data_IF_118598604912
#
_entry.id   IF_118598604912
#
_cell.length_a   1.000
_cell.length_b   1.000
_cell.length_c   1.000
_cell.angle_alpha   90.00
_cell.angle_beta   90.00
_cell.angle_gamma   90.00
#
_symmetry.space_group_name_H-M   'P 1'
#
loop_
_entity.id
_entity.type
_entity.pdbx_description
1 polymer ?
#
# COMPACT_ATOMS: atom_id res chain seq x y z
N UNK A 1 -34.06 -0.85 -4.84
CA UNK A 1 -33.43 0.26 -3.73
C UNK A 1 -32.06 -0.72 -3.49
N UNK A 2 -30.89 -0.02 -3.60
CA UNK A 2 -30.10 -1.06 -3.35
C UNK A 2 -28.60 -0.86 -3.61
N UNK A 3 -28.53 0.20 -4.16
CA UNK A 3 -26.69 0.34 -4.80
C UNK A 3 -26.35 1.39 -4.10
N UNK A 4 -27.29 2.64 -2.97
CA UNK A 4 -26.38 3.19 -2.46
C UNK A 4 -25.40 3.02 -1.08
N UNK A 5 -25.60 1.47 -0.39
CA UNK A 5 -25.29 1.22 0.88
C UNK A 5 -23.97 0.67 0.41
N UNK A 6 -23.04 0.52 -0.80
CA UNK A 6 -21.60 -0.31 -1.04
C UNK A 6 -20.53 0.74 -0.99
N UNK A 7 -21.31 1.53 -2.05
CA UNK A 7 -20.29 3.00 -1.89
C UNK A 7 -20.50 3.96 -0.59
N UNK A 8 -21.11 4.02 0.05
CA UNK A 8 -21.44 3.77 1.51
C UNK A 8 -20.34 3.50 2.61
N UNK A 9 -20.29 2.48 2.37
CA UNK A 9 -19.23 1.07 3.04
C UNK A 9 -17.86 1.14 2.19
N UNK A 10 -17.65 1.60 1.07
CA UNK A 10 -16.09 1.64 0.63
C UNK A 10 -15.55 3.35 1.02
N UNK A 11 -16.69 4.34 1.47
CA UNK A 11 -16.43 5.16 2.02
C UNK A 11 -16.13 5.33 3.30
N UNK A 12 -16.88 4.30 3.88
CA UNK A 12 -16.68 4.81 5.54
C UNK A 12 -15.81 3.38 5.86
N UNK A 13 -15.11 2.44 5.37
CA UNK A 13 -13.62 1.97 5.55
C UNK A 13 -12.65 2.69 5.45
N UNK A 14 -12.34 3.81 4.11
CA UNK A 14 -11.46 5.16 4.48
C UNK A 14 -11.41 6.20 5.24
N UNK A 15 -12.73 6.45 5.87
CA UNK A 15 -13.23 7.24 7.04
C UNK A 15 -12.26 6.39 8.45
N UNK A 16 -12.93 5.54 8.65
CA UNK A 16 -12.77 4.65 9.92
C UNK A 16 -11.77 3.58 10.24
N UNK A 17 -10.68 3.93 9.62
CA UNK A 17 -9.19 3.40 9.43
C UNK A 17 -8.28 4.99 10.47
N UNK A 18 -9.35 5.89 10.56
CA UNK A 18 -8.61 7.03 11.20
C UNK A 18 -8.09 6.65 12.58
N UNK A 19 -7.28 7.09 13.14
CA UNK A 19 -6.89 6.21 14.72
C UNK A 19 -7.62 7.60 15.42
N UNK A 20 -9.38 7.13 16.03
CA UNK A 20 -9.99 7.57 17.45
C UNK A 20 -9.09 7.51 18.67
N UNK A 21 -8.16 8.25 18.93
CA UNK A 21 -7.96 8.01 20.51
C UNK A 21 -8.26 7.16 21.69
N UNK A 22 -8.06 5.83 21.58
CA UNK A 22 -8.35 4.48 22.47
C UNK A 22 -6.73 4.34 23.25
N UNK A 23 -6.95 5.09 24.82
CA UNK A 23 -5.99 4.51 25.44
C UNK A 23 -6.60 3.55 26.05
N UNK A 24 -6.14 2.46 26.06
CA UNK A 24 -5.87 0.85 26.48
C UNK A 24 -4.92 0.30 26.41
N UNK A 25 -4.95 -0.63 27.66
CA UNK A 25 -3.64 -1.17 28.39
C UNK A 25 -3.14 -2.60 27.43
N UNK A 26 -1.69 -2.56 27.31
CA UNK A 26 -0.91 -3.23 26.98
C UNK A 26 -0.77 -4.06 25.42
N UNK A 27 -0.10 -3.50 24.97
CA UNK A 27 0.46 -4.03 23.12
C UNK A 27 1.89 -3.87 23.04
N UNK A 28 2.31 -4.59 22.42
CA UNK A 28 3.65 -4.80 21.65
C UNK A 28 4.26 -3.64 21.03
N UNK A 29 5.22 -3.84 20.67
CA UNK A 29 6.27 -2.74 19.55
C UNK A 29 5.69 -2.61 18.61
N UNK A 30 4.90 -3.65 18.01
CA UNK A 30 4.55 -3.19 17.12
C UNK A 30 3.06 -1.89 16.58
N UNK A 31 2.43 -1.89 18.45
CA UNK A 31 1.38 -0.95 18.10
C UNK A 31 1.94 0.35 18.52
N UNK A 32 2.93 1.00 18.68
CA UNK A 32 3.88 2.53 18.51
C UNK A 32 3.93 2.40 17.48
N UNK A 33 3.48 3.92 16.89
CA UNK A 33 4.46 4.52 15.84
C UNK A 33 5.74 4.40 16.08
N UNK A 34 6.83 4.52 15.22
CA UNK A 34 8.10 4.77 15.09
C UNK A 34 8.02 6.38 15.66
N UNK A 35 8.74 7.50 16.86
CA UNK A 35 8.66 8.50 17.04
C UNK A 35 8.67 9.10 15.18
N UNK A 36 7.96 9.73 14.90
CA UNK A 36 7.51 10.27 13.60
C UNK A 36 7.67 11.64 12.98
N UNK A 37 8.73 12.84 13.07
CA UNK A 37 8.29 14.25 13.00
C UNK A 37 7.54 14.65 11.59
N UNK A 38 6.82 14.10 11.58
CA UNK A 38 5.84 14.59 10.98
C UNK A 38 4.74 15.15 10.58
N UNK A 39 3.79 16.23 10.62
CA UNK A 39 2.68 16.87 11.14
C UNK A 39 1.64 15.98 9.92
N UNK A 40 0.53 15.90 11.12
CA UNK A 40 -0.67 15.33 10.51
C UNK A 40 -1.26 15.43 9.24
N UNK A 41 -1.05 16.65 8.74
CA UNK A 41 -1.59 17.71 7.58
C UNK A 41 -0.65 17.02 6.03
N UNK A 42 0.22 16.97 6.77
CA UNK A 42 1.58 16.60 5.70
C UNK A 42 0.95 14.95 5.49
N UNK A 43 0.92 13.83 6.33
CA UNK A 43 0.46 12.58 6.61
C UNK A 43 -0.78 12.47 5.78
N UNK A 44 -1.61 13.14 5.37
CA UNK A 44 -2.99 13.08 5.04
C UNK A 44 -2.73 13.32 3.25
N UNK A 45 -2.31 14.69 3.06
CA UNK A 45 -1.78 15.24 1.68
C UNK A 45 -1.00 14.13 0.79
N UNK A 46 0.10 13.84 1.47
CA UNK A 46 1.02 12.82 0.81
C UNK A 46 0.51 11.34 0.82
N UNK A 47 -0.45 10.71 1.63
CA UNK A 47 -0.51 9.29 1.51
C UNK A 47 -1.43 9.32 0.70
N UNK A 48 -2.87 10.20 0.42
CA UNK A 48 -3.48 10.43 -0.94
C UNK A 48 -3.33 10.25 -2.04
N UNK A 49 -2.04 11.29 -2.43
CA UNK A 49 -1.39 11.25 -3.73
C UNK A 49 -0.43 9.90 -3.76
N UNK A 50 0.15 9.03 -2.73
CA UNK A 50 0.33 7.53 -3.02
C UNK A 50 -0.43 7.07 -3.54
N UNK A 51 -1.68 6.94 -2.95
CA UNK A 51 -3.04 6.21 -3.36
C UNK A 51 -3.42 6.56 -4.49
N UNK A 52 -3.38 7.99 -5.24
CA UNK A 52 -4.19 8.16 -6.45
C UNK A 52 -2.98 7.25 -7.55
N UNK A 53 -1.40 7.82 -6.94
CA UNK A 53 -0.19 7.63 -7.93
C UNK A 53 -0.47 5.72 -8.55
N UNK A 54 -0.14 5.15 -7.29
CA UNK A 54 -0.46 3.78 -6.98
C UNK A 54 -1.83 3.16 -7.69
N UNK A 55 -2.43 3.72 -7.89
CA UNK A 55 -3.79 3.31 -8.63
C UNK A 55 -3.67 3.55 -9.87
N UNK A 56 -2.81 4.37 -10.48
CA UNK A 56 -3.18 5.44 -11.85
C UNK A 56 -2.05 4.51 -12.57
N UNK A 57 -1.34 3.61 -11.94
CA UNK A 57 0.18 3.17 -12.50
C UNK A 57 -0.33 1.49 -13.26
N UNK A 58 -1.33 0.70 -12.61
CA UNK A 58 -1.28 -0.21 -13.54
C UNK A 58 -2.40 -0.69 -13.83
N UNK A 59 -3.47 1.19 -13.73
CA UNK A 59 -4.92 1.02 -14.69
C UNK A 59 -5.07 1.28 -15.89
N UNK A 60 -3.76 1.52 -16.24
CA UNK A 60 -3.47 1.96 -18.19
C UNK A 60 -3.40 0.30 -18.49
N UNK A 61 -2.68 -0.73 -17.84
CA UNK A 61 -2.41 -1.69 -18.09
C UNK A 61 -3.24 -2.58 -18.10
N UNK A 62 -4.33 -2.96 -17.23
CA UNK A 62 -5.65 -3.47 -16.92
C UNK A 62 -6.48 -2.52 -18.31
N UNK A 63 -6.51 -1.57 -18.76
CA UNK A 63 -7.03 -1.00 -19.62
C UNK A 63 -7.20 -1.21 -21.05
N UNK A 64 -5.96 -1.47 -20.84
CA UNK A 64 -5.03 -2.01 -22.59
C UNK A 64 -5.22 -3.14 -22.96
N UNK A 65 -5.39 -4.06 -21.51
CA UNK A 65 -5.50 -5.88 -21.93
C UNK A 65 -7.18 -5.89 -21.68
N UNK A 66 -8.08 -4.92 -21.86
CA UNK A 66 -9.27 -5.15 -21.01
C UNK A 66 -10.22 -6.24 -22.11
N UNK A 67 -9.46 -6.43 -23.55
CA UNK A 67 -10.12 -6.78 -24.27
C UNK A 67 -8.84 -7.74 -25.01
N UNK A 68 -8.66 -8.23 -23.55
CA UNK A 68 -7.56 -9.34 -24.39
C UNK A 68 -8.19 -11.00 -23.83
N UNK A 69 -8.19 -11.35 -24.62
CA UNK A 69 -8.82 -13.66 -24.36
C UNK A 69 -8.46 -13.94 -22.72
N UNK A 70 -6.79 -13.81 -22.80
CA UNK A 70 -6.05 -14.34 -22.20
C UNK A 70 -6.44 -13.83 -20.54
N UNK A 71 -6.99 -12.62 -20.51
CA UNK A 71 -6.90 -11.89 -19.54
C UNK A 71 -8.04 -11.85 -18.84
N UNK A 72 -8.88 -11.98 -19.54
CA UNK A 72 -10.50 -11.65 -19.42
C UNK A 72 -11.55 -12.99 -19.38
N UNK A 73 -12.27 -13.09 -18.42
CA UNK A 73 -13.07 -14.07 -18.28
C UNK A 73 -14.44 -14.03 -18.89
N UNK A 74 -14.42 -15.06 -20.03
CA UNK A 74 -15.35 -14.53 -21.67
C UNK A 74 -16.96 -14.22 -21.16
N UNK A 75 -17.17 -14.63 -20.09
CA UNK A 75 -18.52 -14.41 -19.39
C UNK A 75 -18.76 -13.35 -18.26
N UNK A 76 -17.72 -13.25 -17.91
CA UNK A 76 -17.62 -12.19 -16.82
C UNK A 76 -18.11 -10.59 -16.84
N UNK A 77 -18.65 -9.92 -16.17
CA UNK A 77 -19.47 -8.40 -16.07
C UNK A 77 -19.05 -7.63 -14.91
N UNK A 78 -18.86 -6.60 -14.97
CA UNK A 78 -18.32 -5.63 -14.38
C UNK A 78 -19.07 -5.92 -12.86
N UNK A 79 -20.49 -5.98 -13.12
CA UNK A 79 -21.55 -6.26 -11.63
C UNK A 79 -21.55 -7.17 -11.08
N UNK A 80 -20.98 -8.48 -12.09
CA UNK A 80 -21.10 -9.93 -10.94
C UNK A 80 -19.95 -9.62 -9.83
N UNK A 81 -18.87 -8.99 -9.94
CA UNK A 81 -17.73 -8.66 -8.81
C UNK A 81 -18.76 -8.09 -7.28
N UNK A 82 -19.64 -7.55 -7.86
CA UNK A 82 -20.89 -6.46 -6.88
C UNK A 82 -21.68 -7.87 -6.10
N UNK A 83 -21.68 -9.08 -6.92
CA UNK A 83 -23.20 -9.73 -6.90
C UNK A 83 -23.03 -10.76 -6.90
N UNK A 84 -21.73 -11.30 -6.87
CA UNK A 84 -21.30 -12.76 -6.61
C UNK A 84 -20.00 -12.57 -5.74
N UNK A 85 -19.86 -14.17 -5.34
CA UNK A 85 -18.26 -13.70 -4.28
C UNK A 85 -17.03 -13.43 -5.00
N UNK A 86 -16.36 -13.46 -4.12
CA UNK A 86 -14.94 -13.23 -5.07
C UNK A 86 -14.28 -14.99 -5.28
N UNK A 87 -13.60 -14.82 -6.55
CA UNK A 87 -13.12 -16.14 -7.03
C UNK A 87 -11.98 -16.89 -6.64
N UNK A 88 -11.81 -18.10 -6.18
CA UNK A 88 -10.02 -18.51 -5.70
C UNK A 88 -9.87 -18.59 -7.33
N UNK A 89 -8.98 -18.15 -7.67
CA UNK A 89 -8.13 -18.18 -8.92
C UNK A 89 -6.90 -19.21 -8.84
N UNK A 90 -6.33 -19.24 -9.75
CA UNK A 90 -5.69 -20.34 -9.71
C UNK A 90 -4.27 -19.97 -11.06
N UNK A 91 -4.52 -18.18 -10.50
CA UNK A 91 -2.83 -17.79 -11.87
C UNK A 91 -1.72 -18.14 -11.49
N UNK A 92 -1.10 -17.72 -12.11
CA UNK A 92 0.25 -17.77 -12.54
C UNK A 92 0.62 -17.75 -10.70
N UNK A 93 1.16 -17.99 -9.92
CA UNK A 93 2.35 -18.10 -8.70
C UNK A 93 3.08 -17.19 -8.74
N UNK A 94 3.43 -16.51 -9.62
CA UNK A 94 4.69 -15.35 -9.62
C UNK A 94 3.34 -14.10 -9.59
N UNK A 95 1.86 -13.80 -9.80
CA UNK A 95 1.49 -12.70 -9.83
C UNK A 95 1.19 -13.19 -7.88
N UNK A 96 0.35 -13.95 -7.87
CA UNK A 96 -0.66 -14.14 -6.46
C UNK A 96 0.52 -14.04 -5.31
N UNK A 97 2.10 -14.81 -5.17
CA UNK A 97 3.11 -15.01 -4.17
C UNK A 97 4.16 -13.91 -4.62
N UNK A 98 4.00 -13.25 -5.60
CA UNK A 98 5.45 -12.16 -5.96
C UNK A 98 5.06 -11.27 -6.10
N UNK A 99 4.35 -10.75 -7.16
CA UNK A 99 3.40 -9.03 -7.68
C UNK A 99 2.45 -8.68 -6.50
N UNK A 100 1.83 -9.57 -6.28
CA UNK A 100 0.90 -8.89 -5.28
C UNK A 100 1.16 -8.68 -4.01
N UNK A 101 1.97 -9.00 -3.22
CA UNK A 101 3.00 -9.25 -1.76
C UNK A 101 3.74 -7.47 -2.35
N UNK A 102 4.43 -7.95 -3.30
CA UNK A 102 4.91 -6.80 -3.44
C UNK A 102 4.05 -5.65 -3.58
N UNK A 103 3.08 -5.30 -4.51
CA UNK A 103 1.95 -3.99 -3.89
C UNK A 103 2.06 -3.85 -3.12
N UNK A 104 1.21 -5.05 -2.45
CA UNK A 104 0.92 -4.92 -0.79
C UNK A 104 1.95 -4.29 0.02
N UNK A 105 2.94 -4.46 0.14
CA UNK A 105 4.14 -3.96 0.86
C UNK A 105 4.24 -2.35 0.57
N UNK A 106 4.18 -2.03 -0.65
CA UNK A 106 4.26 -0.84 -1.19
C UNK A 106 2.67 -0.03 -0.48
N UNK A 107 1.74 -0.43 -0.55
CA UNK A 107 0.46 -0.04 0.48
C UNK A 107 0.81 0.11 1.83
N UNK A 108 1.66 -0.85 2.06
CA UNK A 108 1.88 -0.93 3.77
C UNK A 108 2.67 0.21 3.83
N UNK A 109 3.92 0.51 3.34
CA UNK A 109 4.69 1.16 3.24
C UNK A 109 4.10 2.92 3.56
N UNK A 110 3.79 2.87 2.29
CA UNK A 110 2.98 4.22 2.13
C UNK A 110 2.10 5.03 3.59
N UNK A 111 1.46 3.95 4.28
CA UNK A 111 0.64 4.44 5.30
C UNK A 111 2.46 4.18 6.47
N UNK A 112 3.03 3.29 7.11
CA UNK A 112 3.57 3.34 7.75
C UNK A 112 4.66 4.21 7.84
N UNK A 113 5.21 4.52 6.69
CA UNK A 113 6.48 5.76 6.53
C UNK A 113 5.84 7.09 6.76
N UNK A 114 4.42 7.37 7.40
CA UNK A 114 4.02 8.75 7.66
C UNK A 114 3.48 8.04 8.61
N UNK A 115 3.84 7.39 9.79
CA UNK A 115 3.68 7.33 11.46
C UNK A 115 2.56 6.59 11.77
N UNK A 116 1.87 6.06 10.77
CA UNK A 116 0.65 4.67 11.11
C UNK A 116 1.12 3.59 12.12
N UNK A 117 0.13 3.17 12.41
CA UNK A 117 0.38 1.48 13.31
C UNK A 117 0.91 0.98 12.33
N UNK A 118 1.33 -0.53 12.89
CA UNK A 118 1.56 -1.40 11.88
C UNK A 118 -0.17 -1.94 11.48
N UNK A 119 -0.82 -2.23 12.61
CA UNK A 119 -2.14 -2.67 12.55
C UNK A 119 -3.03 -1.30 11.50
N UNK A 120 -3.03 -0.25 11.49
CA UNK A 120 -3.21 1.10 11.10
C UNK A 120 -2.85 0.83 9.39
N UNK A 121 -1.41 0.40 9.27
CA UNK A 121 -1.21 0.52 8.17
C UNK A 121 -1.24 -0.83 7.45
N UNK A 122 -1.44 -2.30 8.27
CA UNK A 122 -2.16 -3.34 7.18
C UNK A 122 -3.58 -3.25 6.89
N UNK A 123 -4.13 -2.59 7.44
CA UNK A 123 -6.30 -2.18 7.77
C UNK A 123 -5.92 -1.13 5.96
N UNK A 124 -5.46 0.19 6.05
CA UNK A 124 -4.66 0.69 4.66
C UNK A 124 -4.27 -0.58 3.48
N UNK A 125 -3.50 -1.21 3.56
CA UNK A 125 -3.15 -2.24 2.25
C UNK A 125 -3.89 -2.86 2.48
N UNK A 126 -4.96 -3.11 3.39
CA UNK A 126 -6.54 -4.31 3.13
C UNK A 126 -6.88 -3.29 1.69
N UNK A 127 -7.79 -1.97 2.61
CA UNK A 127 -8.76 -1.24 1.75
C UNK A 127 -8.12 -0.85 0.42
N UNK A 128 -6.93 -0.92 -0.10
CA UNK A 128 -6.30 -0.55 -1.17
C UNK A 128 -6.19 -2.04 -1.97
N UNK A 129 -6.10 -3.13 -1.30
CA UNK A 129 -5.87 -4.29 -2.20
C UNK A 129 -7.61 -4.42 -2.32
N UNK A 130 -8.63 -4.17 -1.66
CA UNK A 130 -9.95 -4.32 -1.87
C UNK A 130 -10.40 -3.84 -3.12
N UNK A 131 -9.85 -2.23 -3.03
CA UNK A 131 -10.36 -1.31 -4.12
C UNK A 131 -10.03 -2.04 -5.51
N UNK A 132 -8.85 -2.28 -5.23
CA UNK A 132 -7.95 -2.71 -6.41
C UNK A 132 -8.68 -3.93 -7.01
N UNK A 133 -9.23 -4.67 -7.00
CA UNK A 133 -9.61 -5.74 -6.79
C UNK A 133 -11.27 -5.97 -7.58
N UNK A 134 -11.88 -5.12 -6.55
CA UNK A 134 -13.65 -4.63 -6.67
C UNK A 134 -13.61 -3.51 -7.94
N UNK A 135 -12.57 -2.47 -8.38
CA UNK A 135 -12.75 -1.46 -9.35
C UNK A 135 -11.78 -1.48 -10.19
N UNK A 136 -10.65 -1.21 -10.63
CA UNK A 136 -9.66 -2.03 -12.03
C UNK A 136 -10.18 -3.17 -12.49
N UNK A 137 -9.39 -4.43 -11.65
CA UNK A 137 -9.63 -5.65 -12.14
C UNK A 137 -10.74 -5.97 -12.50
N UNK A 138 -11.82 -5.87 -11.46
CA UNK A 138 -13.06 -6.43 -12.34
C UNK A 138 -13.51 -5.67 -13.27
N UNK A 139 -12.83 -5.02 -14.27
CA UNK A 139 -13.03 -4.50 -14.86
C UNK A 139 -13.06 -5.94 -16.38
N UNK A 140 -11.63 -6.90 -15.95
CA UNK A 140 -11.62 -8.02 -16.45
C UNK A 140 -11.73 -9.31 -16.08
N UNK A 141 -11.53 -9.48 -15.27
CA UNK A 141 -11.85 -10.53 -14.37
C UNK A 141 -12.60 -10.43 -13.09
N UNK A 142 -13.12 -11.48 -12.54
CA UNK A 142 -14.25 -11.48 -11.00
C UNK A 142 -12.61 -11.35 -9.70
N UNK A 143 -13.19 -10.24 -9.17
CA UNK A 143 -12.20 -10.33 -7.68
C UNK A 143 -11.94 -11.61 -7.24
N UNK A 144 -10.19 -11.80 -6.90
CA UNK A 144 -9.46 -12.53 -6.39
C UNK A 144 -9.64 -13.02 -4.85
N UNK A 145 -10.10 -14.19 -4.56
CA UNK A 145 -9.75 -14.67 -3.02
C UNK A 145 -8.81 -14.62 -2.35
N UNK A 146 -7.68 -14.84 -3.13
CA UNK A 146 -6.17 -14.91 -3.37
C UNK A 146 -5.57 -13.58 -3.03
N UNK A 147 -5.91 -13.02 -3.64
CA UNK A 147 -5.03 -11.66 -4.04
C UNK A 147 -5.97 -10.82 -2.84
N UNK A 148 -6.85 -10.99 -2.18
CA UNK A 148 -7.67 -10.44 -0.97
C UNK A 148 -7.02 -10.37 0.14
N UNK A 149 -6.16 -11.71 0.13
CA UNK A 149 -5.74 -12.40 1.49
C UNK A 149 -4.26 -12.06 1.42
N UNK A 150 -3.38 -12.46 0.08
CA UNK A 150 -2.18 -12.42 0.27
C UNK A 150 -1.54 -11.24 -0.21
N UNK A 151 -2.04 -9.94 -0.65
CA UNK A 151 -1.48 -8.95 -1.01
C UNK A 151 -1.61 -8.12 0.53
N UNK A 152 -2.84 -7.87 0.97
CA UNK A 152 -2.42 -7.34 2.13
C UNK A 152 -1.51 -7.97 3.27
N UNK A 153 -1.77 -9.30 3.36
CA UNK A 153 -1.20 -10.62 4.87
C UNK A 153 0.46 -10.25 4.60
N UNK A 154 0.95 -10.89 3.00
CA UNK A 154 2.00 -11.02 2.90
C UNK A 154 2.63 -9.99 2.77
N UNK A 155 2.14 -8.83 2.34
CA UNK A 155 2.40 -7.51 1.87
C UNK A 155 2.98 -6.75 3.07
N UNK A 156 1.83 -7.22 4.39
CA UNK A 156 2.53 -5.91 5.62
C UNK A 156 3.56 -6.93 5.93
N UNK A 157 4.12 -8.04 6.02
CA UNK A 157 5.22 -9.02 6.60
C UNK A 157 6.21 -8.25 5.99
N UNK A 158 6.26 -8.08 4.51
CA UNK A 158 7.33 -7.75 3.80
C UNK A 158 7.50 -6.10 3.77
N UNK A 159 6.30 -5.40 3.91
CA UNK A 159 6.53 -3.86 4.31
C UNK A 159 7.05 -3.38 5.77
N UNK A 160 6.73 -4.59 6.77
CA UNK A 160 7.63 -4.15 8.07
C UNK A 160 9.08 -4.45 7.57
N UNK A 161 9.28 -5.43 7.37
CA UNK A 161 10.35 -5.96 7.19
C UNK A 161 11.82 -5.08 7.04
N UNK A 162 10.58 -4.88 5.46
CA UNK A 162 11.51 -3.57 4.64
C UNK A 162 11.23 -1.64 5.18
N UNK A 163 10.96 -1.26 6.18
CA UNK A 163 10.30 -0.27 7.01
C UNK A 163 11.43 -0.23 8.02
N UNK A 164 11.33 -1.18 9.16
CA UNK A 164 12.32 -1.52 10.06
C UNK A 164 14.24 -1.89 9.66
N UNK A 165 14.20 -2.42 8.74
CA UNK A 165 15.60 -2.08 7.64
C UNK A 165 16.36 -1.23 7.36
N UNK A 166 15.29 -0.31 6.81
CA UNK A 166 15.17 1.06 6.33
C UNK A 166 15.48 1.93 7.43
N UNK A 167 14.33 1.94 8.80
CA UNK A 167 15.24 2.50 10.15
C UNK A 167 16.41 2.20 10.58
N UNK A 168 16.55 1.31 10.47
CA UNK A 168 17.82 0.59 11.17
C UNK A 168 18.94 1.23 10.72
N UNK A 169 19.78 1.11 9.16
CA UNK A 169 20.16 1.85 8.02
C UNK A 169 20.13 3.70 8.69
N UNK A 170 19.11 4.18 8.74
CA UNK A 170 19.08 5.44 8.89
C UNK A 170 19.62 6.11 10.42
N UNK A 171 19.62 5.02 11.49
CA UNK A 171 19.84 5.32 12.81
C UNK A 171 21.36 5.70 12.34
N UNK A 172 22.21 5.17 11.84
CA UNK A 172 23.62 4.99 11.73
C UNK A 172 23.83 5.06 10.19
N UNK A 173 23.82 5.90 9.03
CA UNK A 173 24.15 5.40 7.81
C UNK A 173 25.86 5.07 7.63
N UNK A 174 26.87 5.96 8.83
CA UNK A 174 27.91 5.79 8.44
C UNK A 174 28.22 4.05 8.50
N UNK A 175 27.68 3.04 9.26
CA UNK A 175 28.17 1.79 9.25
C UNK A 175 27.29 0.78 8.19
N UNK A 176 27.02 1.67 7.02
CA UNK A 176 26.39 0.79 6.03
C UNK A 176 27.09 1.26 5.09
N UNK A 177 28.33 0.83 4.19
CA UNK A 177 28.33 1.27 2.66
C UNK A 177 27.24 1.23 2.19
N UNK A 178 27.48 2.76 1.39
CA UNK A 178 25.81 2.83 -0.01
C UNK A 178 24.51 3.04 0.76
N UNK A 179 24.43 3.51 2.11
CA UNK A 179 23.06 3.37 2.82
C UNK A 179 21.99 4.15 1.92
N UNK A 180 22.13 5.39 1.49
CA UNK A 180 21.15 5.94 0.44
C UNK A 180 20.85 4.60 -0.78
N UNK A 181 21.61 4.21 -1.81
CA UNK A 181 21.20 3.17 -2.18
C UNK A 181 20.26 1.87 -1.86
N UNK A 182 20.45 1.40 -1.02
CA UNK A 182 20.17 0.69 -0.48
C UNK A 182 18.59 0.73 0.26
N UNK A 183 18.22 2.08 0.69
CA UNK A 183 17.17 2.85 1.40
C UNK A 183 16.28 3.02 -0.04
N UNK A 184 17.03 3.32 -0.85
CA UNK A 184 16.41 3.66 -2.23
C UNK A 184 15.70 2.56 -2.90
N UNK A 185 16.56 1.52 -2.94
CA UNK A 185 16.10 0.06 -3.00
C UNK A 185 14.94 -0.86 -2.17
N UNK A 186 15.34 -0.46 -0.67
CA UNK A 186 13.83 -0.35 0.09
C UNK A 186 12.44 -0.40 -0.05
N UNK A 187 13.10 1.33 -0.37
CA UNK A 187 11.90 1.98 -0.73
C UNK A 187 11.67 2.79 -1.65
N UNK A 188 11.64 2.89 -2.87
CA UNK A 188 11.39 3.74 -3.80
C UNK A 188 10.53 4.97 -4.13
N UNK A 189 9.71 4.59 -3.75
CA UNK A 189 8.23 5.33 -3.97
C UNK A 189 8.69 6.42 -2.87
N UNK A 190 8.90 6.12 -1.55
CA UNK A 190 8.94 7.11 -0.52
C UNK A 190 10.17 8.07 -1.03
N UNK A 191 10.95 7.95 -1.46
CA UNK A 191 12.48 8.92 -2.28
C UNK A 191 11.53 10.13 -3.22
N UNK A 192 10.46 9.64 -4.22
CA UNK A 192 10.54 10.24 -5.59
C UNK A 192 9.21 10.99 -5.14
N UNK A 193 8.61 10.97 -4.40
CA UNK A 193 7.51 12.02 -4.22
C UNK A 193 8.56 13.00 -2.47
N UNK A 194 9.31 13.20 -2.76
CA UNK A 194 10.19 14.78 -1.96
C UNK A 194 10.63 14.15 -0.46
N UNK A 195 10.55 12.95 -0.25
CA UNK A 195 10.84 12.48 1.15
C UNK A 195 10.61 12.80 1.65
N UNK A 196 10.71 12.31 3.35
CA UNK A 196 10.52 12.98 4.79
C UNK A 196 10.32 14.16 5.09
N UNK A 197 8.90 14.77 5.55
CA UNK A 197 8.40 15.83 6.32
C UNK A 197 9.31 16.71 7.11
N UNK A 198 10.47 15.90 7.50
CA UNK A 198 11.02 16.61 8.58
C UNK A 198 12.70 17.05 8.12
N UNK A 199 12.42 17.68 7.14
CA UNK A 199 13.48 18.02 6.52
C UNK A 199 14.89 17.45 6.29
N UNK A 200 14.92 16.15 7.05
CA UNK A 200 15.92 15.26 6.68
C UNK A 200 16.29 14.44 5.75
N UNK A 201 15.28 14.42 4.86
CA UNK A 201 15.38 13.88 3.33
C UNK A 201 15.83 15.01 2.72
N UNK A 202 15.87 16.30 2.94
CA UNK A 202 16.53 17.40 2.04
C UNK A 202 18.43 16.37 1.97
N UNK A 203 18.43 16.03 3.14
CA UNK A 203 20.30 15.18 3.27
C UNK A 203 20.52 14.29 2.21
N UNK A 204 19.49 14.10 1.30
CA UNK A 204 20.00 12.63 0.64
C UNK A 204 20.11 13.33 -0.93
N UNK A 205 19.17 14.61 -1.03
CA UNK A 205 19.86 15.64 -2.58
C UNK A 205 19.61 17.00 -2.24
N UNK A 206 20.18 17.36 -0.70
CA UNK A 206 21.07 18.32 -0.93
C UNK A 206 22.37 18.45 -1.06
N UNK A 207 22.34 18.62 -2.22
CA UNK A 207 23.88 18.74 -3.84
C UNK A 207 25.17 19.81 -2.80
N UNK A 208 24.54 20.77 -1.93
CA UNK A 208 25.61 21.45 -0.91
C UNK A 208 26.65 20.70 0.07
N UNK A 209 26.28 19.40 0.51
CA UNK A 209 26.99 18.40 1.13
C UNK A 209 27.66 17.00 0.88
N UNK A 210 27.80 17.31 -0.91
CA UNK A 210 28.20 16.21 -1.60
C UNK A 210 29.60 16.07 -1.84
N UNK A 211 30.70 17.46 -1.29
CA UNK A 211 31.86 16.62 -1.37
C UNK A 211 32.33 17.23 0.30
#
# INVERSE_FOLDING_TARGET
>A
MGGDLCCRFLLLLLIAGLPRDTRAVGAHHLDQPLPGPTPESVRRTDLAWMTLGFMLVPFPVVLANRHDEDWRDEDHQFKDGFTKPPTWDDDDPVYNYVLHPLAGSEYYLAARNRGWTFWGSLAYSAALSTFYEYIPENMIQRPSATDLLTTPLAGCLLGEARYRLKEWIRRDPSAVPAARFWITLLDPLDLSIGGYPDGRARLYFNWKHAF
#
